data_IF_149670256125
#
_entry.id   IF_149670256125
#
_cell.length_a   1.000
_cell.length_b   1.000
_cell.length_c   1.000
_cell.angle_alpha   90.00
_cell.angle_beta   90.00
_cell.angle_gamma   90.00
#
_symmetry.space_group_name_H-M   'P 1'
#
loop_
_entity.id
_entity.type
_entity.pdbx_description
1 polymer ?
#
# COMPACT_ATOMS: atom_id res chain seq x y z
N UNK A 1 -33.23 2.29 -27.15
CA UNK A 1 -32.09 2.37 -25.60
C UNK A 1 -32.25 3.61 -25.02
N UNK A 2 -32.56 3.75 -24.18
CA UNK A 2 -32.20 4.68 -22.95
C UNK A 2 -30.99 4.99 -23.24
N UNK A 3 -30.63 6.42 -22.89
CA UNK A 3 -29.16 7.26 -22.92
C UNK A 3 -29.11 7.09 -21.64
N UNK A 4 -28.02 6.02 -20.43
CA UNK A 4 -27.35 6.49 -19.51
C UNK A 4 -26.78 7.58 -19.11
N UNK A 5 -27.09 8.53 -18.12
CA UNK A 5 -26.53 10.23 -18.44
C UNK A 5 -25.71 9.06 -17.16
N UNK A 6 -24.48 9.79 -17.11
CA UNK A 6 -23.46 9.52 -16.06
C UNK A 6 -23.07 10.82 -15.61
N UNK A 7 -22.89 10.73 -14.34
CA UNK A 7 -22.54 12.23 -13.74
C UNK A 7 -20.60 12.31 -13.80
N UNK A 8 -20.09 13.04 -13.99
CA UNK A 8 -18.84 13.33 -13.92
C UNK A 8 -18.62 14.30 -13.43
N UNK A 9 -17.04 14.14 -12.97
CA UNK A 9 -16.16 14.79 -12.10
C UNK A 9 -14.71 15.60 -12.67
N UNK A 10 -14.08 16.28 -12.35
CA UNK A 10 -13.04 16.64 -13.11
C UNK A 10 -11.74 16.67 -12.16
N UNK A 11 -10.80 15.79 -12.29
CA UNK A 11 -9.58 15.90 -11.38
C UNK A 11 -8.50 15.91 -12.64
N UNK A 12 -7.22 16.29 -12.19
CA UNK A 12 -5.95 16.21 -12.35
C UNK A 12 -5.43 14.81 -12.44
N UNK A 13 -5.78 14.59 -11.51
CA UNK A 13 -4.72 12.72 -11.33
C UNK A 13 -6.25 11.70 -10.85
N UNK A 14 -6.29 10.31 -11.52
CA UNK A 14 -7.41 9.88 -11.13
C UNK A 14 -6.41 8.41 -10.30
N UNK A 15 -6.43 7.79 -9.24
CA UNK A 15 -5.95 6.72 -8.96
C UNK A 15 -6.64 5.64 -8.84
N UNK A 16 -6.07 4.11 -9.18
CA UNK A 16 -7.33 3.04 -9.32
C UNK A 16 -7.00 2.61 -7.94
N UNK A 17 -7.29 2.27 -7.08
CA UNK A 17 -7.23 1.09 -5.96
C UNK A 17 -5.68 1.78 -4.61
N UNK A 18 -6.77 2.13 -3.55
CA UNK A 18 -6.12 2.56 -2.11
C UNK A 18 -4.78 1.68 -1.76
N UNK A 19 -3.99 0.43 -2.54
CA UNK A 19 -3.14 0.01 -2.11
C UNK A 19 -2.00 0.96 -2.15
N UNK A 20 -0.84 -0.26 -1.46
CA UNK A 20 0.37 0.53 -0.71
C UNK A 20 1.03 1.54 -2.49
N UNK A 21 0.99 1.21 -3.41
CA UNK A 21 1.42 1.66 -4.38
C UNK A 21 0.39 3.03 -4.91
N UNK A 22 -1.05 2.80 -5.15
CA UNK A 22 -1.52 3.80 -5.41
C UNK A 22 -1.34 5.13 -4.15
N UNK A 23 -1.59 4.59 -3.18
CA UNK A 23 -1.20 5.60 -1.80
C UNK A 23 0.20 6.23 -2.10
N UNK A 24 0.95 5.43 -2.30
CA UNK A 24 2.34 6.14 -2.44
C UNK A 24 2.57 7.34 -3.61
N UNK A 25 1.83 6.67 -4.95
CA UNK A 25 1.75 7.75 -5.70
C UNK A 25 0.65 9.19 -5.58
N UNK A 26 -0.28 8.91 -4.89
CA UNK A 26 -1.23 10.10 -4.44
C UNK A 26 -0.32 11.12 -3.29
N UNK A 27 0.07 10.39 -2.57
CA UNK A 27 1.30 10.83 -1.28
C UNK A 27 1.82 12.22 -1.87
N UNK A 28 3.07 11.42 -2.99
CA UNK A 28 3.66 12.09 -3.54
C UNK A 28 3.60 13.40 -4.85
N UNK A 29 2.44 12.53 -5.45
CA UNK A 29 1.84 13.64 -5.94
C UNK A 29 1.39 15.24 -5.14
N UNK A 30 0.81 15.00 -4.47
CA UNK A 30 0.40 16.00 -3.44
C UNK A 30 1.90 16.74 -2.55
N UNK A 31 2.83 15.98 -2.63
CA UNK A 31 4.26 16.35 -2.09
C UNK A 31 4.83 17.49 -2.80
N UNK A 32 4.43 16.66 -4.26
CA UNK A 32 5.51 17.88 -5.56
C UNK A 32 4.55 18.71 -5.82
N UNK A 33 3.19 19.01 -6.03
CA UNK A 33 2.11 19.94 -5.99
C UNK A 33 0.99 19.64 -5.14
N UNK A 34 0.97 21.09 -4.26
CA UNK A 34 -0.60 20.07 -3.29
C UNK A 34 -1.80 20.89 -4.22
N UNK A 35 -1.81 21.61 -5.02
CA UNK A 35 -2.81 22.44 -5.85
C UNK A 35 -3.45 21.05 -6.85
N UNK A 36 -2.55 20.08 -6.75
CA UNK A 36 -3.20 18.92 -7.91
C UNK A 36 -4.69 18.51 -7.06
N UNK A 37 -5.58 18.26 -7.76
CA UNK A 37 -6.92 17.56 -7.52
C UNK A 37 -6.40 15.78 -7.83
N UNK A 38 -6.35 15.51 -6.98
CA UNK A 38 -5.79 13.62 -6.55
C UNK A 38 -6.89 13.04 -6.24
N UNK A 39 -7.72 12.08 -6.70
CA UNK A 39 -8.53 11.38 -6.08
C UNK A 39 -8.36 9.78 -6.32
N UNK A 40 -8.10 8.90 -5.28
CA UNK A 40 -7.65 7.32 -5.38
C UNK A 40 -9.52 7.14 -5.22
N UNK A 41 -9.47 6.30 -6.12
CA UNK A 41 -11.01 4.80 -5.98
C UNK A 41 -10.43 3.96 -5.54
N UNK A 42 -11.38 3.44 -4.12
CA UNK A 42 -11.01 1.68 -3.88
C UNK A 42 -12.34 1.17 -3.79
N UNK A 43 -12.03 -0.41 -4.24
CA UNK A 43 -13.05 -1.03 -4.53
C UNK A 43 -14.22 -1.59 -2.65
N UNK A 44 -12.81 -1.83 -1.86
CA UNK A 44 -12.96 -1.89 -0.39
C UNK A 44 -13.85 -1.15 0.28
N UNK A 45 -14.90 -1.69 1.04
CA UNK A 45 -15.60 -0.68 1.64
C UNK A 45 -15.08 -0.05 2.54
N UNK A 46 -13.89 0.15 2.84
CA UNK A 46 -12.54 1.34 3.74
C UNK A 46 -11.43 0.68 3.19
N UNK A 47 -10.49 1.34 3.04
CA UNK A 47 -9.00 1.19 2.98
C UNK A 47 -8.71 0.01 3.41
N UNK A 48 -7.74 -0.92 3.31
CA UNK A 48 -7.41 -2.37 3.94
C UNK A 48 -8.01 -3.07 3.71
N UNK A 49 -9.55 -3.18 3.50
CA UNK A 49 -10.52 -4.32 3.26
C UNK A 49 -9.66 -5.46 2.21
N UNK A 50 -9.18 -5.12 1.35
CA UNK A 50 -8.88 -5.82 0.37
C UNK A 50 -7.53 -6.07 0.23
N UNK A 51 -6.67 -5.43 1.29
CA UNK A 51 -5.47 -5.75 1.50
C UNK A 51 -5.38 -7.21 1.74
N UNK A 52 -4.50 -8.13 1.60
CA UNK A 52 -4.07 -9.14 1.93
C UNK A 52 -2.30 -9.55 1.98
N UNK A 53 -1.39 -9.76 2.62
CA UNK A 53 -0.58 -9.83 2.73
C UNK A 53 0.10 -10.36 4.08
N UNK A 54 1.14 -11.73 4.20
CA UNK A 54 1.87 -11.83 5.17
C UNK A 54 3.47 -10.97 5.63
N UNK A 55 2.92 -10.26 4.69
CA UNK A 55 4.35 -9.14 5.10
C UNK A 55 5.32 -8.92 5.58
N UNK A 56 6.56 -9.06 5.60
CA UNK A 56 7.45 -8.57 5.92
C UNK A 56 8.14 -7.19 4.76
N UNK A 57 8.17 -6.05 5.52
CA UNK A 57 8.23 -4.45 5.10
C UNK A 57 9.19 -4.26 5.14
N UNK A 58 10.15 -4.32 4.02
CA UNK A 58 11.55 -3.45 3.90
C UNK A 58 10.79 -1.94 3.54
N UNK A 59 11.18 -0.63 4.92
CA UNK A 59 11.07 -0.02 5.12
C UNK A 59 11.29 1.31 4.08
N UNK A 60 12.50 1.20 2.75
CA UNK A 60 13.14 2.14 2.53
C UNK A 60 12.22 2.77 1.31
N UNK A 61 11.00 2.28 1.10
CA UNK A 61 10.18 3.09 0.20
C UNK A 61 9.34 4.23 0.99
N UNK A 62 9.44 3.82 2.43
CA UNK A 62 8.60 4.91 2.93
C UNK A 62 8.94 5.56 3.66
N UNK A 63 10.70 5.14 4.24
CA UNK A 63 12.15 6.03 4.37
C UNK A 63 11.92 7.21 3.40
N UNK A 64 11.94 6.95 2.00
CA UNK A 64 11.52 8.07 1.26
C UNK A 64 10.53 8.67 1.02
N UNK A 65 9.71 8.13 1.08
CA UNK A 65 8.22 9.14 1.15
C UNK A 65 7.69 9.50 2.54
N UNK A 66 7.93 9.43 3.40
CA UNK A 66 7.45 9.90 4.69
C UNK A 66 8.95 9.79 5.64
N UNK A 67 9.68 10.06 5.53
CA UNK A 67 11.30 9.60 6.24
C UNK A 67 10.75 9.83 7.86
N UNK A 68 9.50 10.90 8.30
CA UNK A 68 8.71 10.66 9.88
C UNK A 68 7.89 9.92 10.11
N UNK A 69 8.00 8.44 9.21
CA UNK A 69 6.74 8.29 9.52
C UNK A 69 6.66 7.39 11.00
N UNK A 70 7.64 7.29 11.97
CA UNK A 70 8.25 6.57 12.94
C UNK A 70 7.30 7.45 13.94
N UNK A 71 7.76 8.76 13.86
CA UNK A 71 6.68 10.42 14.88
C UNK A 71 5.31 10.08 14.32
N UNK A 72 5.03 9.74 13.19
CA UNK A 72 3.73 10.04 12.48
C UNK A 72 2.71 8.65 12.98
N UNK A 73 3.51 7.90 13.96
CA UNK A 73 2.07 6.69 14.65
C UNK A 73 2.30 5.55 13.60
N UNK A 74 2.94 5.29 12.31
CA UNK A 74 2.69 4.19 11.75
C UNK A 74 2.31 3.04 12.14
N UNK A 75 1.79 2.13 11.97
CA UNK A 75 1.44 0.95 12.46
C UNK A 75 3.08 -0.26 12.31
N UNK A 76 4.20 -0.18 12.22
CA UNK A 76 5.52 -0.68 11.93
C UNK A 76 6.28 -0.91 12.41
N UNK A 77 6.32 -1.36 13.63
CA UNK A 77 6.63 -2.08 15.21
C UNK A 77 7.40 -3.54 15.69
N UNK A 78 7.23 -3.89 14.43
CA UNK A 78 7.50 -5.44 14.59
C UNK A 78 9.36 -5.73 14.21
N UNK A 79 10.22 -5.26 14.81
CA UNK A 79 11.35 -5.53 13.69
C UNK A 79 11.48 -7.22 13.54
N UNK A 80 11.97 -7.91 12.27
CA UNK A 80 12.57 -8.88 12.25
C UNK A 80 13.19 -9.30 12.99
N UNK A 81 13.62 -10.59 13.85
CA UNK A 81 15.02 -10.45 14.15
C UNK A 81 15.70 -12.16 14.35
N UNK A 82 14.74 -12.73 13.37
CA UNK A 82 15.25 -14.02 12.74
C UNK A 82 14.35 -14.60 11.99
N UNK A 83 15.41 -15.19 10.46
CA UNK A 83 14.89 -15.76 9.65
C UNK A 83 14.88 -16.97 9.71
N UNK A 84 13.65 -17.69 9.33
CA UNK A 84 13.98 -19.33 8.99
C UNK A 84 13.37 -20.11 8.12
N UNK A 85 13.55 -21.22 7.68
CA UNK A 85 13.87 -21.61 6.37
C UNK A 85 14.17 -22.45 6.50
N UNK A 86 12.57 -23.46 6.05
CA UNK A 86 12.11 -25.02 6.19
C UNK A 86 11.79 -25.90 4.95
N UNK A 87 12.45 -27.08 5.20
CA UNK A 87 11.74 -28.11 4.13
C UNK A 87 11.16 -28.82 4.42
N UNK A 88 10.11 -28.90 4.14
CA UNK A 88 8.98 -29.96 4.74
C UNK A 88 8.32 -31.37 4.08
N UNK A 89 8.11 -32.72 4.76
CA UNK A 89 8.26 -33.60 3.99
C UNK A 89 7.37 -34.34 5.01
N UNK A 90 6.74 -35.72 4.34
CA UNK A 90 6.11 -36.21 5.31
C UNK A 90 6.01 -36.65 6.57
N UNK A 91 7.30 -37.12 6.60
CA UNK A 91 8.13 -37.19 7.76
C UNK A 91 9.00 -35.97 9.03
N UNK A 92 7.87 -34.87 8.63
CA UNK A 92 8.07 -34.18 9.31
C UNK A 92 9.07 -32.44 8.73
N UNK A 93 10.02 -31.82 9.07
CA UNK A 93 10.57 -30.36 8.77
C UNK A 93 12.49 -30.72 9.01
N UNK A 94 12.71 -30.26 8.33
CA UNK A 94 14.72 -30.09 8.40
C UNK A 94 15.01 -28.18 8.00
N UNK A 95 15.39 -27.48 8.90
CA UNK A 95 15.81 -26.45 9.31
C UNK A 95 16.82 -26.16 8.25
N UNK A 96 17.09 -25.35 7.23
CA UNK A 96 17.85 -24.90 6.20
C UNK A 96 18.84 -23.81 6.97
N UNK A 97 19.93 -23.91 6.99
CA UNK A 97 21.03 -22.78 7.95
C UNK A 97 20.82 -21.58 7.03
N UNK A 98 20.72 -20.26 7.76
CA UNK A 98 20.19 -19.06 6.99
C UNK A 98 22.20 -18.57 6.13
N UNK A 99 23.06 -19.05 6.41
CA UNK A 99 24.48 -18.73 5.91
C UNK A 99 24.36 -18.95 4.60
N UNK A 100 23.94 -19.62 3.72
CA UNK A 100 23.86 -20.33 2.40
C UNK A 100 22.65 -19.77 1.48
N UNK A 101 22.42 -18.88 1.90
CA UNK A 101 20.92 -18.63 1.67
C UNK A 101 21.43 -17.22 0.74
N UNK A 102 21.01 -16.50 -0.51
CA UNK A 102 21.23 -15.32 -1.11
C UNK A 102 20.64 -14.12 0.07
N UNK A 103 21.27 -13.19 -0.33
CA UNK A 103 21.21 -11.74 0.40
C UNK A 103 19.71 -11.67 0.28
N UNK A 104 18.95 -11.34 -0.83
CA UNK A 104 17.71 -10.87 -0.60
C UNK A 104 16.59 -11.39 0.29
N UNK A 105 16.98 -13.17 0.90
CA UNK A 105 16.28 -13.64 1.45
C UNK A 105 16.05 -13.23 2.81
N UNK A 106 17.64 -12.02 3.08
CA UNK A 106 17.65 -11.84 4.52
C UNK A 106 16.59 -10.73 5.02
N UNK A 107 15.67 -11.10 6.21
CA UNK A 107 14.73 -9.72 6.19
C UNK A 107 15.39 -8.60 7.45
N UNK A 108 16.90 -8.85 7.96
CA UNK A 108 17.33 -7.82 9.12
C UNK A 108 16.91 -6.19 8.87
N UNK A 109 16.60 -6.00 9.66
CA UNK A 109 16.28 -4.42 9.44
C UNK A 109 14.57 -4.32 8.83
N UNK A 110 14.41 -5.04 8.42
CA UNK A 110 13.00 -5.04 7.79
C UNK A 110 11.93 -5.04 9.14
N UNK A 111 10.25 -4.99 8.91
CA UNK A 111 9.05 -5.02 9.89
C UNK A 111 8.07 -6.20 9.54
N UNK A 112 7.56 -7.12 10.00
CA UNK A 112 6.70 -7.48 10.40
C UNK A 112 5.38 -6.97 10.20
N UNK A 113 4.05 -6.48 9.39
CA UNK A 113 3.25 -5.47 9.18
C UNK A 113 1.97 -6.30 9.51
N UNK A 114 0.95 -5.42 9.53
CA UNK A 114 -0.45 -6.18 8.60
C UNK A 114 -0.42 -4.83 8.04
N UNK A 115 -0.31 -5.17 6.45
CA UNK A 115 -0.44 -4.42 5.36
C UNK A 115 -1.74 -3.27 5.23
N UNK A 116 -2.66 -3.98 5.49
CA UNK A 116 -3.95 -3.02 5.58
C UNK A 116 -4.33 -1.95 6.47
N UNK A 117 -3.16 -2.26 7.65
CA UNK A 117 -3.12 -1.28 8.66
C UNK A 117 -2.24 -0.03 8.58
N UNK A 118 -0.70 -1.11 7.40
CA UNK A 118 -0.33 0.25 6.99
C UNK A 118 -0.95 1.27 6.03
N UNK A 119 -1.76 0.30 5.37
CA UNK A 119 -2.06 1.56 4.02
C UNK A 119 -3.81 2.26 4.28
N UNK A 120 -4.58 1.94 5.96
CA UNK A 120 -5.22 2.74 6.57
C UNK A 120 -4.26 4.12 6.71
N UNK A 121 -3.13 3.83 7.43
CA UNK A 121 -2.23 5.21 7.84
C UNK A 121 -1.61 5.32 6.73
N UNK A 122 -1.25 5.09 5.93
CA UNK A 122 -0.97 6.00 4.56
C UNK A 122 -2.46 6.47 3.96
N UNK A 123 -3.28 6.30 3.93
CA UNK A 123 -4.45 6.77 3.42
C UNK A 123 -4.76 8.27 4.73
N UNK A 124 -4.51 8.11 5.46
CA UNK A 124 -4.66 9.14 6.39
C UNK A 124 -3.80 10.22 6.68
N UNK A 125 -2.68 9.71 6.10
CA UNK A 125 -1.45 10.44 5.66
C UNK A 125 -2.06 11.27 4.16
N UNK A 126 -2.41 10.60 3.32
CA UNK A 126 -2.59 11.37 2.00
C UNK A 126 -3.97 12.12 1.90
N UNK A 127 -4.85 11.74 2.83
CA UNK A 127 -5.96 13.17 3.46
C UNK A 127 -5.34 14.11 3.76
N UNK A 128 -4.70 13.98 4.98
CA UNK A 128 -3.69 15.00 5.72
C UNK A 128 -3.24 15.90 4.54
N UNK A 129 -3.10 15.51 3.18
CA UNK A 129 -2.05 16.64 2.04
C UNK A 129 -3.83 16.79 1.12
N UNK A 130 -4.86 16.31 1.35
CA UNK A 130 -5.80 17.03 0.36
C UNK A 130 -6.32 15.54 -0.67
N UNK A 131 -5.45 14.55 -0.64
CA UNK A 131 -6.12 13.71 -1.47
C UNK A 131 -7.53 13.32 -0.90
N UNK A 132 -8.56 13.17 -2.28
CA UNK A 132 -9.50 12.49 -2.17
C UNK A 132 -9.63 10.96 -2.17
N UNK A 133 -10.32 10.53 -1.34
CA UNK A 133 -10.30 9.12 -1.54
C UNK A 133 -11.47 8.54 -0.91
N UNK A 134 -12.05 7.71 -2.03
CA UNK A 134 -13.36 7.12 -2.49
C UNK A 134 -13.48 5.59 -2.14
N UNK A 135 -13.73 4.78 -1.02
CA UNK A 135 -14.33 3.89 -0.92
C UNK A 135 -15.29 3.28 -1.16
N UNK A 136 -15.17 1.97 -1.61
CA UNK A 136 -16.46 1.16 -1.88
C UNK A 136 -16.94 1.53 -3.80
N UNK A 137 -16.37 2.30 -4.10
CA UNK A 137 -16.16 2.51 -5.73
C UNK A 137 -15.15 1.83 -6.54
N UNK A 138 -15.80 0.88 -7.58
CA UNK A 138 -14.95 -0.39 -7.84
C UNK A 138 -15.07 0.46 -9.50
N UNK A 139 -13.90 0.95 -9.94
CA UNK A 139 -14.12 0.80 -11.02
C UNK A 139 -13.80 -0.09 -12.13
N UNK A 140 -14.97 -0.05 -13.34
CA UNK A 140 -15.14 -1.47 -14.76
C UNK A 140 -14.74 -1.11 -15.56
N UNK A 141 -14.83 0.09 -15.91
CA UNK A 141 -14.08 0.14 -17.40
C UNK A 141 -13.51 1.37 -17.69
N UNK A 142 -12.59 1.92 -18.36
CA UNK A 142 -11.88 2.74 -18.84
C UNK A 142 -12.80 3.89 -20.06
N UNK A 143 -12.59 5.30 -19.25
CA UNK A 143 -13.14 6.51 -20.32
C UNK A 143 -11.94 6.31 -21.08
N UNK A 144 -12.28 6.64 -22.42
CA UNK A 144 -11.13 7.16 -23.29
C UNK A 144 -11.98 8.52 -23.88
N UNK A 145 -11.06 9.70 -24.45
CA UNK A 145 -11.25 10.88 -25.11
C UNK A 145 -11.88 10.74 -26.65
N UNK A 146 -12.54 11.82 -26.77
CA UNK A 146 -12.57 11.59 -28.50
C UNK A 146 -11.41 11.54 -29.23
#
# INVERSE_FOLDING_TARGET
MTEIAREAMEYDVVIVGAGPAGLSAAIRLKQIDADLNVVVLEKGSEVGAHILSGAVLDTAGLDALVPDWKEKGAPIRTEVKKDNFYILGPAGQVRIPNWPMPPLMSNHGKYIVSMANVCRWMAEQAEALGVEIFPGMSCSALVYGE
#
